data_IF_666201920911
#
_entry.id   IF_666201920911
#
_cell.length_a   1.000
_cell.length_b   1.000
_cell.length_c   1.000
_cell.angle_alpha   90.00
_cell.angle_beta   90.00
_cell.angle_gamma   90.00
#
_symmetry.space_group_name_H-M   'P 1'
#
loop_
_entity.id
_entity.type
_entity.pdbx_description
1 polymer ?
#
# COMPACT_ATOMS: atom_id res chain seq x y z
N UNK A 1 5.13 -15.56 5.41
CA UNK A 1 3.40 -14.67 4.71
C UNK A 1 3.51 -15.77 3.25
N UNK A 2 1.91 -15.81 3.17
CA UNK A 2 1.32 -16.82 2.69
C UNK A 2 0.23 -16.15 1.51
N UNK A 3 -0.36 -17.06 0.61
CA UNK A 3 -1.61 -16.08 -0.42
C UNK A 3 -2.40 -17.63 0.18
N UNK A 4 -3.37 -17.38 1.11
CA UNK A 4 -4.52 -17.41 1.61
C UNK A 4 -5.95 -18.04 1.25
N UNK A 5 -6.68 -16.36 0.78
CA UNK A 5 -7.52 -16.23 0.00
C UNK A 5 -7.33 -16.10 -1.63
N UNK A 6 -6.98 -15.45 -1.89
CA UNK A 6 -7.09 -15.84 -3.77
C UNK A 6 -6.56 -16.93 -4.03
N UNK A 7 -6.94 -18.15 -4.09
CA UNK A 7 -6.75 -19.11 -4.47
C UNK A 7 -8.31 -20.05 -5.21
N UNK A 8 -8.22 -20.61 -6.15
CA UNK A 8 -8.96 -21.29 -7.17
C UNK A 8 -9.72 -21.74 -6.21
N UNK A 9 -9.62 -22.73 -5.46
CA UNK A 9 -9.94 -23.51 -4.55
C UNK A 9 -10.81 -22.91 -3.74
N UNK A 10 -10.88 -21.48 -3.52
CA UNK A 10 -11.41 -20.61 -2.81
C UNK A 10 -13.30 -20.59 -2.67
N UNK A 11 -13.34 -21.20 -4.37
CA UNK A 11 -14.46 -20.63 -5.40
C UNK A 11 -15.30 -21.96 -5.47
N UNK A 12 -16.00 -22.30 -6.07
CA UNK A 12 -16.30 -23.30 -6.52
C UNK A 12 -16.28 -23.52 -7.98
N UNK A 13 -16.53 -24.77 -8.92
CA UNK A 13 -16.13 -24.60 -10.30
C UNK A 13 -17.09 -23.59 -10.80
N UNK A 14 -18.36 -23.61 -10.20
CA UNK A 14 -19.39 -22.08 -11.20
C UNK A 14 -18.76 -20.29 -11.33
N UNK A 15 -17.47 -20.31 -10.68
CA UNK A 15 -17.03 -18.99 -10.63
C UNK A 15 -16.17 -18.70 -11.76
N UNK A 16 -16.34 -18.08 -12.98
CA UNK A 16 -16.00 -17.45 -14.35
C UNK A 16 -14.44 -16.86 -14.04
N UNK A 17 -14.00 -17.48 -15.12
CA UNK A 17 -12.15 -16.88 -15.17
C UNK A 17 -12.77 -15.22 -15.23
N UNK A 18 -13.55 -14.50 -15.24
CA UNK A 18 -13.42 -13.43 -15.13
C UNK A 18 -15.19 -12.94 -14.79
N UNK A 19 -15.15 -11.65 -14.28
CA UNK A 19 -16.15 -11.08 -13.04
C UNK A 19 -17.87 -10.77 -13.98
N UNK A 20 -16.95 -10.49 -15.39
CA UNK A 20 -18.21 -9.85 -16.41
C UNK A 20 -18.82 -11.42 -16.97
N UNK A 21 -18.51 -12.68 -17.07
CA UNK A 21 -18.88 -13.64 -17.72
C UNK A 21 -20.24 -14.01 -16.74
N UNK A 22 -20.69 -13.47 -15.77
CA UNK A 22 -22.63 -14.38 -15.12
C UNK A 22 -21.98 -14.87 -14.12
N UNK A 23 -20.97 -14.00 -13.08
CA UNK A 23 -20.54 -14.92 -11.98
C UNK A 23 -21.44 -15.19 -11.05
N UNK A 24 -21.83 -16.58 -10.46
CA UNK A 24 -23.17 -16.50 -9.95
C UNK A 24 -23.17 -16.29 -8.38
N UNK A 25 -21.93 -15.42 -8.08
CA UNK A 25 -22.01 -14.98 -6.07
C UNK A 25 -21.79 -13.57 -6.59
N UNK A 26 -21.63 -12.66 -7.32
CA UNK A 26 -21.46 -11.48 -7.72
C UNK A 26 -21.78 -10.43 -6.85
N UNK A 27 -23.14 -10.21 -6.35
CA UNK A 27 -24.07 -9.80 -5.45
C UNK A 27 -23.40 -10.05 -4.56
N UNK A 28 -23.04 -11.14 -3.80
CA UNK A 28 -22.59 -11.50 -2.31
C UNK A 28 -20.58 -11.06 -2.09
N UNK A 29 -20.13 -11.41 -3.34
CA UNK A 29 -18.56 -11.39 -3.59
C UNK A 29 -17.78 -9.80 -3.43
N UNK A 30 -17.33 -9.63 -2.12
CA UNK A 30 -16.52 -8.11 -2.10
C UNK A 30 -15.63 -8.21 -3.32
N UNK A 31 -15.06 -8.97 -3.73
CA UNK A 31 -14.29 -8.64 -4.48
C UNK A 31 -15.00 -8.61 -6.33
N UNK A 32 -16.06 -8.28 -6.27
CA UNK A 32 -16.70 -7.83 -7.94
C UNK A 32 -16.47 -6.73 -8.53
N UNK A 33 -16.09 -7.04 -9.65
CA UNK A 33 -14.82 -5.85 -10.66
C UNK A 33 -15.77 -4.90 -11.16
N UNK A 34 -17.30 -5.75 -11.65
CA UNK A 34 -18.21 -4.97 -11.75
C UNK A 34 -18.69 -3.76 -10.50
N UNK A 35 -18.90 -4.25 -9.58
CA UNK A 35 -19.22 -3.58 -8.06
C UNK A 35 -18.45 -2.05 -7.84
N UNK A 36 -17.03 -2.89 -7.86
CA UNK A 36 -15.57 -2.16 -7.49
C UNK A 36 -15.55 -0.87 -9.07
N UNK A 37 -15.51 -1.76 -9.95
CA UNK A 37 -15.25 -0.70 -11.01
C UNK A 37 -16.23 -0.12 -12.26
N UNK A 38 -17.56 -0.71 -11.96
CA UNK A 38 -18.62 -0.24 -12.66
C UNK A 38 -19.97 -0.11 -12.09
N UNK A 39 -20.45 0.39 -10.60
CA UNK A 39 -21.24 0.70 -10.25
C UNK A 39 -22.55 1.54 -10.64
N UNK A 40 -23.51 0.75 -10.35
CA UNK A 40 -24.63 1.30 -10.75
C UNK A 40 -25.19 2.65 -10.56
N UNK A 41 -25.07 3.37 -9.06
CA UNK A 41 -24.56 4.66 -9.35
C UNK A 41 -23.21 4.82 -9.11
N UNK A 42 -23.22 5.95 -9.92
CA UNK A 42 -22.25 6.86 -9.77
C UNK A 42 -21.85 7.38 -8.35
N UNK A 43 -21.13 6.88 -7.34
CA UNK A 43 -20.30 7.75 -6.51
C UNK A 43 -19.60 8.83 -6.83
N UNK A 44 -20.81 10.22 -6.48
CA UNK A 44 -19.98 11.51 -6.54
C UNK A 44 -19.69 11.79 -4.80
N UNK A 45 -18.85 11.62 -4.48
CA UNK A 45 -18.27 12.43 -3.00
C UNK A 45 -16.79 11.66 -2.83
N UNK A 46 -16.52 12.17 -1.27
CA UNK A 46 -15.20 11.97 -1.00
C UNK A 46 -14.43 10.31 -0.93
N UNK A 47 -15.91 9.36 -0.71
CA UNK A 47 -15.40 8.27 -0.72
C UNK A 47 -14.98 7.70 -1.40
N UNK A 48 -14.06 6.04 -0.87
CA UNK A 48 -13.43 5.65 -1.72
C UNK A 48 -13.92 4.67 -3.23
N UNK A 49 -15.14 4.65 -2.62
CA UNK A 49 -15.90 4.82 -4.18
C UNK A 49 -15.80 5.49 -5.82
N UNK A 50 -15.23 6.51 -5.54
CA UNK A 50 -14.77 7.37 -6.49
C UNK A 50 -13.25 7.64 -6.94
N UNK A 51 -12.35 6.50 -6.25
CA UNK A 51 -10.99 6.54 -6.47
C UNK A 51 -10.94 5.31 -7.12
N UNK A 52 -11.56 4.41 -7.48
CA UNK A 52 -12.20 3.21 -8.00
C UNK A 52 -12.58 3.55 -9.79
N UNK A 53 -13.65 4.35 -9.40
CA UNK A 53 -14.35 5.29 -10.87
C UNK A 53 -13.23 5.83 -11.70
N UNK A 54 -12.27 6.13 -10.72
CA UNK A 54 -11.34 7.59 -11.56
C UNK A 54 -10.07 6.53 -12.69
N UNK A 55 -9.94 4.97 -12.13
CA UNK A 55 -8.84 4.04 -12.55
C UNK A 55 -9.25 4.30 -14.31
N UNK A 56 -8.48 4.52 -14.98
CA UNK A 56 -8.59 4.71 -16.80
C UNK A 56 -8.93 3.49 -17.79
N UNK A 57 -10.05 2.51 -17.05
CA UNK A 57 -10.31 1.47 -17.64
C UNK A 57 -10.80 1.66 -19.28
N UNK A 58 -11.15 3.18 -19.75
CA UNK A 58 -10.99 3.57 -21.08
C UNK A 58 -9.97 4.87 -21.43
N UNK A 59 -9.99 4.87 -22.55
CA UNK A 59 -9.16 5.88 -23.05
C UNK A 59 -9.76 6.89 -24.28
N UNK A 60 -10.17 7.65 -24.19
CA UNK A 60 -10.70 8.65 -23.17
C UNK A 60 -11.23 7.86 -21.93
N UNK A 61 -11.12 8.45 -20.63
CA UNK A 61 -11.92 8.24 -19.51
C UNK A 61 -13.00 8.57 -19.41
N UNK A 62 -14.21 7.19 -19.27
CA UNK A 62 -15.44 7.38 -19.16
C UNK A 62 -15.96 6.66 -17.98
N UNK A 63 -17.57 7.64 -17.49
CA UNK A 63 -17.75 7.38 -15.56
C UNK A 63 -19.51 6.44 -17.14
N UNK A 64 -19.40 6.36 -18.28
CA UNK A 64 -20.50 5.38 -18.25
C UNK A 64 -20.18 4.18 -17.96
N UNK A 65 -21.51 3.56 -17.11
CA UNK A 65 -21.41 2.23 -16.89
C UNK A 65 -21.19 0.76 -17.96
N UNK A 66 -22.15 1.07 -19.42
CA UNK A 66 -21.56 0.48 -20.05
C UNK A 66 -20.41 -0.10 -21.09
N UNK A 67 -20.04 1.69 -20.97
CA UNK A 67 -18.33 1.28 -21.60
C UNK A 67 -17.27 1.02 -20.49
N UNK A 68 -17.83 1.24 -19.50
CA UNK A 68 -16.62 0.69 -18.05
C UNK A 68 -16.91 -0.75 -18.50
N UNK A 69 -18.06 -1.84 -18.02
CA UNK A 69 -18.23 -2.99 -18.38
C UNK A 69 -17.48 -3.73 -19.32
N UNK A 70 -17.74 -2.73 -20.81
CA UNK A 70 -17.07 -3.44 -21.76
C UNK A 70 -15.72 -3.74 -21.46
N UNK A 71 -14.94 -2.42 -20.82
CA UNK A 71 -13.69 -2.44 -21.02
C UNK A 71 -13.01 -3.44 -19.99
N UNK A 72 -14.26 -4.16 -19.31
CA UNK A 72 -13.79 -4.92 -18.17
C UNK A 72 -13.71 -6.45 -18.40
N UNK A 73 -14.91 -6.82 -19.58
CA UNK A 73 -14.95 -7.83 -20.35
C UNK A 73 -13.66 -8.23 -21.15
N UNK A 74 -12.81 -7.13 -21.53
CA UNK A 74 -11.22 -7.55 -22.02
C UNK A 74 -10.35 -7.13 -21.12
N UNK A 75 -10.25 -6.11 -20.54
CA UNK A 75 -8.82 -5.69 -19.51
C UNK A 75 -8.81 -6.52 -18.56
N UNK A 76 -7.00 -6.64 -17.65
CA UNK A 76 -7.20 -7.05 -16.71
C UNK A 76 -7.41 -7.32 -15.68
N UNK A 77 -8.44 -5.98 -15.09
CA UNK A 77 -9.26 -5.64 -14.13
C UNK A 77 -10.50 -6.10 -14.28
N UNK A 78 -11.01 -6.95 -15.35
CA UNK A 78 -12.14 -7.71 -14.82
C UNK A 78 -12.04 -9.28 -14.62
N UNK A 79 -10.80 -9.76 -14.93
CA UNK A 79 -10.23 -10.95 -14.02
C UNK A 79 -10.61 -11.36 -12.91
N UNK A 80 -11.30 -12.64 -12.91
CA UNK A 80 -11.82 -12.66 -11.37
C UNK A 80 -10.48 -13.04 -10.74
N UNK A 81 -10.71 -12.48 -9.29
CA UNK A 81 -9.52 -12.82 -8.02
C UNK A 81 -9.04 -14.19 -7.52
N UNK A 82 -9.62 -15.04 -8.12
CA UNK A 82 -9.84 -16.35 -7.39
C UNK A 82 -9.12 -17.25 -8.91
N UNK A 83 -9.34 -16.76 -10.09
CA UNK A 83 -8.77 -17.43 -11.34
C UNK A 83 -7.81 -16.85 -11.78
N UNK A 84 -7.35 -15.48 -11.21
CA UNK A 84 -6.22 -15.02 -11.64
C UNK A 84 -4.74 -15.97 -11.14
N UNK A 85 -3.81 -15.27 -11.90
CA UNK A 85 -2.39 -15.93 -11.63
C UNK A 85 -1.21 -15.05 -10.54
N UNK A 86 -2.42 -14.23 -9.84
CA UNK A 86 -1.66 -14.12 -8.58
C UNK A 86 -1.20 -14.86 -7.41
N UNK A 87 0.52 -14.72 -7.22
CA UNK A 87 1.05 -15.34 -6.81
C UNK A 87 1.62 -14.64 -5.40
N UNK A 88 0.96 -13.43 -5.16
CA UNK A 88 1.25 -12.60 -4.19
C UNK A 88 0.60 -13.05 -2.72
N UNK A 89 0.94 -12.59 -1.59
CA UNK A 89 0.62 -13.16 -0.08
C UNK A 89 -0.12 -11.78 0.33
N UNK A 90 -1.44 -12.07 0.47
CA UNK A 90 -2.12 -12.14 1.25
C UNK A 90 -1.92 -11.21 3.07
N UNK A 91 -1.33 -11.98 3.44
CA UNK A 91 -0.57 -11.62 4.99
C UNK A 91 0.62 -11.97 4.98
N UNK A 92 1.75 -11.40 5.71
CA UNK A 92 2.91 -11.31 5.84
C UNK A 92 3.46 -10.63 7.16
N UNK A 93 4.03 -11.35 8.03
CA UNK A 93 5.26 -10.76 9.27
C UNK A 93 6.48 -10.90 8.95
N UNK A 94 6.95 -9.96 9.05
CA UNK A 94 8.40 -9.83 8.85
C UNK A 94 9.12 -9.50 9.95
N UNK A 95 9.91 -10.05 10.72
CA UNK A 95 10.84 -10.01 12.06
C UNK A 95 12.24 -9.65 11.32
N UNK A 96 12.60 -8.44 11.79
CA UNK A 96 14.04 -7.75 11.11
C UNK A 96 14.77 -7.47 12.53
N UNK A 97 16.23 -7.39 12.19
CA UNK A 97 17.28 -6.58 13.16
C UNK A 97 18.14 -5.66 12.26
N UNK A 98 17.78 -4.40 12.62
CA UNK A 98 18.52 -3.29 12.21
C UNK A 98 20.01 -3.75 12.65
N UNK A 99 21.12 -3.05 12.18
CA UNK A 99 22.66 -2.98 12.40
C UNK A 99 22.66 -2.10 13.80
N UNK A 100 21.81 -1.55 14.43
CA UNK A 100 22.08 -1.40 15.42
C UNK A 100 21.29 -2.04 16.73
N UNK A 101 21.19 -3.06 16.27
CA UNK A 101 20.20 -4.14 17.26
C UNK A 101 19.12 -3.97 17.46
N UNK A 102 18.07 -2.57 17.04
CA UNK A 102 17.03 -2.64 17.10
C UNK A 102 16.21 -3.72 16.51
N UNK A 103 15.67 -4.39 16.84
CA UNK A 103 14.50 -5.34 16.68
C UNK A 103 13.08 -4.40 15.65
N UNK A 104 12.66 -4.91 14.67
CA UNK A 104 11.38 -4.56 13.74
C UNK A 104 10.66 -5.73 13.88
N UNK A 105 9.34 -5.37 13.98
CA UNK A 105 7.95 -6.30 13.36
C UNK A 105 7.24 -5.47 12.42
N UNK A 106 7.53 -6.22 11.37
CA UNK A 106 6.12 -5.63 10.07
C UNK A 106 5.57 -6.56 9.58
N UNK A 107 3.98 -5.84 9.88
CA UNK A 107 2.61 -7.05 9.44
C UNK A 107 1.92 -5.95 8.74
N UNK A 108 1.81 -6.98 7.64
CA UNK A 108 1.29 -6.99 6.16
C UNK A 108 -0.44 -7.93 6.38
N UNK A 109 -1.60 -7.42 6.14
CA UNK A 109 -2.21 -8.21 5.52
C UNK A 109 -3.43 -7.09 4.67
N UNK A 110 -3.81 -8.13 3.99
CA UNK A 110 -5.30 -7.24 2.96
C UNK A 110 -6.48 -7.41 3.27
N UNK A 111 -6.52 -7.94 4.07
CA UNK A 111 -8.29 -8.49 5.04
C UNK A 111 -8.15 -7.21 6.43
N UNK A 112 -9.46 -6.08 6.27
CA UNK A 112 -9.36 -5.57 7.26
C UNK A 112 -10.75 -4.90 7.36
N UNK A 113 -11.46 -4.65 8.19
CA UNK A 113 -12.23 -3.65 8.59
C UNK A 113 -12.26 -2.35 8.12
N UNK A 114 -10.76 -1.71 8.74
CA UNK A 114 -10.44 -0.63 8.94
C UNK A 114 -9.07 -0.03 8.07
N UNK A 115 -9.00 0.52 7.40
CA UNK A 115 -7.93 0.20 5.98
C UNK A 115 -6.59 1.43 7.07
N UNK A 116 -5.60 1.31 6.78
CA UNK A 116 -5.06 2.44 7.62
C UNK A 116 -3.56 1.83 7.72
N UNK A 117 -2.73 2.75 8.76
CA UNK A 117 -1.39 2.18 8.47
C UNK A 117 -0.96 2.45 10.24
N UNK A 118 -0.56 1.60 11.29
CA UNK A 118 -0.07 1.69 12.73
C UNK A 118 1.37 1.58 12.72
N UNK A 119 1.55 2.77 13.36
CA UNK A 119 3.40 2.44 13.74
C UNK A 119 3.46 2.67 15.27
N UNK A 120 4.32 2.19 15.99
CA UNK A 120 4.82 1.94 17.29
C UNK A 120 6.48 2.03 17.85
N UNK A 121 7.04 2.73 18.10
CA UNK A 121 8.45 2.87 18.30
C UNK A 121 8.51 2.65 19.68
N UNK A 122 9.14 2.03 20.67
CA UNK A 122 9.48 1.61 22.19
C UNK A 122 10.95 2.20 22.06
N UNK A 123 11.37 3.40 22.69
CA UNK A 123 11.91 4.04 23.07
C UNK A 123 12.61 3.09 24.98
N UNK A 124 13.49 4.02 25.29
CA UNK A 124 13.75 3.31 27.09
C UNK A 124 13.00 4.33 27.93
N UNK A 125 12.43 5.75 27.33
CA UNK A 125 12.00 6.59 27.42
C UNK A 125 10.59 7.09 27.41
N UNK A 126 10.04 6.09 26.58
CA UNK A 126 8.53 6.65 25.94
C UNK A 126 8.37 5.59 24.41
N UNK A 127 6.95 5.65 24.42
CA UNK A 127 6.61 4.74 23.55
C UNK A 127 5.75 6.07 22.57
N UNK A 128 6.29 6.57 20.98
CA UNK A 128 5.74 6.63 20.20
C UNK A 128 4.71 5.42 19.54
N UNK A 129 2.93 6.36 19.10
CA UNK A 129 2.31 5.49 18.52
C UNK A 129 1.81 6.29 17.48
N UNK A 130 1.60 6.28 15.88
CA UNK A 130 1.15 6.52 15.39
C UNK A 130 0.40 6.16 14.42
N UNK A 131 -1.02 6.66 13.65
CA UNK A 131 -2.13 6.18 13.08
C UNK A 131 -2.57 6.88 12.15
N UNK A 132 -2.37 6.44 10.82
CA UNK A 132 -2.71 7.01 9.31
C UNK A 132 -4.17 6.51 9.10
N UNK A 133 -5.04 6.53 9.36
CA UNK A 133 -6.88 5.90 9.70
C UNK A 133 -7.97 6.82 9.16
N UNK A 134 -9.20 7.39 9.43
CA UNK A 134 -10.02 7.99 9.08
C UNK A 134 -9.63 8.76 10.70
N UNK A 135 -8.86 8.60 11.71
CA UNK A 135 -8.97 9.34 12.61
C UNK A 135 -7.31 8.86 12.81
N UNK A 136 -6.17 10.18 11.99
CA UNK A 136 -5.15 10.06 11.92
C UNK A 136 -4.59 10.89 13.48
N UNK A 137 -3.72 10.19 14.12
CA UNK A 137 -2.92 10.35 15.02
C UNK A 137 -1.43 10.27 15.72
N UNK A 138 -0.98 11.24 15.95
CA UNK A 138 0.80 10.83 16.46
C UNK A 138 0.72 11.03 18.06
N UNK A 139 1.09 10.08 18.99
CA UNK A 139 0.95 10.45 20.17
C UNK A 139 2.32 9.76 21.08
N UNK A 140 2.77 10.66 21.67
CA UNK A 140 3.93 9.84 22.54
C UNK A 140 3.72 10.37 24.07
N UNK A 141 4.08 8.98 24.45
CA UNK A 141 3.64 8.70 26.01
C UNK A 141 4.88 8.64 26.72
N UNK A 142 5.29 9.26 27.74
CA UNK A 142 6.32 9.20 28.58
C UNK A 142 6.13 7.94 29.66
N UNK A 143 6.97 6.91 29.62
CA UNK A 143 6.88 5.84 30.59
C UNK A 143 6.99 6.16 32.45
N UNK A 144 7.62 7.62 32.54
CA UNK A 144 7.52 8.17 33.60
C UNK A 144 6.07 8.52 34.25
N UNK A 145 5.35 9.11 32.73
CA UNK A 145 4.07 9.44 33.06
C UNK A 145 3.91 11.09 32.28
N UNK A 146 2.03 10.94 31.66
CA UNK A 146 2.36 12.05 30.54
C UNK A 146 2.01 11.42 29.09
N UNK A 147 1.37 12.69 28.29
CA UNK A 147 1.06 12.09 26.67
C UNK A 147 1.19 12.94 26.46
N UNK A 148 1.37 13.52 25.16
CA UNK A 148 1.81 14.43 24.24
C UNK A 148 1.08 14.02 22.99
N UNK A 149 0.02 14.65 22.41
CA UNK A 149 -0.91 14.73 20.67
C UNK A 149 0.18 15.49 20.26
N UNK A 150 0.99 14.95 18.84
CA UNK A 150 1.37 15.84 17.91
C UNK A 150 0.50 16.51 17.14
N UNK A 151 0.24 18.19 16.82
CA UNK A 151 -0.66 18.13 16.17
C UNK A 151 0.12 18.08 14.41
N UNK A 152 -0.95 17.07 14.06
CA UNK A 152 -0.89 17.05 12.40
C UNK A 152 -1.11 18.19 11.81
N UNK A 153 -1.85 18.90 11.99
CA UNK A 153 -2.80 19.91 10.93
C UNK A 153 -3.74 18.77 10.44
N UNK A 154 -4.82 19.60 9.38
CA UNK A 154 -5.94 19.23 8.72
C UNK A 154 -5.02 18.74 7.44
N UNK A 155 -5.00 17.12 7.38
CA UNK A 155 -5.65 16.96 5.61
C UNK A 155 -5.99 17.68 4.71
N UNK A 156 -5.62 18.46 3.64
CA UNK A 156 -6.67 19.39 2.68
C UNK A 156 -7.88 18.73 2.19
N UNK A 157 -8.51 19.18 1.79
CA UNK A 157 -9.63 18.31 1.00
C UNK A 157 -9.48 17.50 -0.33
N UNK A 158 -8.25 17.00 -0.21
CA UNK A 158 -7.48 15.86 -1.45
C UNK A 158 -7.40 14.49 -1.03
N UNK A 159 -7.73 13.88 -1.45
CA UNK A 159 -7.22 12.90 -0.51
C UNK A 159 -6.08 12.23 -0.78
N UNK A 160 -5.16 10.71 -0.22
CA UNK A 160 -3.98 10.68 0.18
C UNK A 160 -3.48 11.59 1.61
N UNK A 161 -3.95 12.11 2.58
CA UNK A 161 -3.89 12.74 3.31
C UNK A 161 -2.81 14.16 3.69
N UNK A 162 -2.40 14.17 2.26
CA UNK A 162 -1.75 15.21 2.14
C UNK A 162 -0.18 15.19 1.44
N UNK A 163 -0.16 13.87 1.36
CA UNK A 163 1.43 13.29 1.64
C UNK A 163 1.81 13.49 -0.34
N UNK A 164 1.09 13.38 -0.77
CA UNK A 164 1.24 13.39 -2.20
C UNK A 164 1.79 14.73 -2.66
N UNK A 165 0.68 15.97 -2.21
CA UNK A 165 1.14 17.40 -2.45
C UNK A 165 2.71 17.75 -1.72
N UNK A 166 2.89 17.55 -0.29
CA UNK A 166 4.34 17.23 -0.03
C UNK A 166 5.37 16.61 -0.93
N UNK A 167 5.40 15.71 -0.72
CA UNK A 167 6.36 15.15 -1.90
C UNK A 167 6.73 15.85 -2.98
N UNK A 168 5.21 16.16 -4.29
CA UNK A 168 5.58 17.01 -5.44
C UNK A 168 6.50 18.45 -4.92
N UNK A 169 5.58 19.58 -3.71
CA UNK A 169 6.40 20.42 -3.52
C UNK A 169 7.65 20.04 -3.17
N UNK A 170 7.86 19.11 -2.33
CA UNK A 170 9.58 18.92 -2.07
C UNK A 170 10.52 18.33 -3.20
N UNK A 171 9.88 18.05 -4.42
CA UNK A 171 10.35 17.59 -5.92
C UNK A 171 10.59 18.51 -6.34
N UNK A 172 9.68 19.70 -6.60
CA UNK A 172 9.45 20.80 -7.00
C UNK A 172 10.51 21.36 -7.06
N UNK A 173 10.91 22.02 -5.19
CA UNK A 173 11.74 22.61 -4.50
C UNK A 173 13.15 22.24 -4.31
N UNK A 174 13.32 21.09 -5.03
CA UNK A 174 14.74 20.66 -5.09
C UNK A 174 15.25 20.88 -6.58
N UNK A 175 14.39 21.01 -7.42
CA UNK A 175 14.86 21.69 -8.89
C UNK A 175 14.63 23.30 -8.95
N UNK A 176 14.22 23.98 -7.97
CA UNK A 176 14.53 25.42 -7.92
C UNK A 176 15.85 26.40 -7.49
N UNK A 177 16.72 26.86 -8.73
CA UNK A 177 17.76 27.35 -8.15
C UNK A 177 17.49 28.71 -6.86
N UNK A 178 17.86 28.25 -5.94
CA UNK A 178 17.65 29.17 -4.49
C UNK A 178 16.50 28.84 -3.39
N UNK A 179 15.82 28.48 -3.55
CA UNK A 179 15.08 27.67 -3.16
C UNK A 179 15.32 27.87 -1.57
N UNK A 180 15.28 28.39 -0.07
CA UNK A 180 15.41 28.40 1.03
C UNK A 180 14.63 27.09 1.26
N UNK A 181 15.67 26.34 1.90
CA UNK A 181 15.29 24.84 2.69
C UNK A 181 14.81 24.83 4.29
N UNK A 182 13.71 25.09 4.92
CA UNK A 182 14.07 25.02 6.04
C UNK A 182 14.39 23.60 6.86
N UNK A 183 14.95 23.50 7.80
CA UNK A 183 14.79 21.95 8.44
C UNK A 183 13.89 21.04 8.44
N UNK A 184 13.54 20.34 7.61
CA UNK A 184 12.62 19.15 7.31
C UNK A 184 12.13 19.46 6.01
N UNK A 185 11.81 20.82 5.23
CA UNK A 185 11.54 20.90 3.89
C UNK A 185 12.85 20.52 3.13
N UNK A 186 12.52 19.72 1.65
CA UNK A 186 12.88 18.88 0.71
C UNK A 186 13.36 17.49 0.65
N UNK A 187 13.64 16.88 -0.60
CA UNK A 187 13.44 15.49 -0.62
C UNK A 187 14.09 14.73 0.39
N UNK A 188 13.63 14.10 1.50
CA UNK A 188 14.04 13.23 2.36
C UNK A 188 14.87 12.34 1.64
N UNK A 189 14.63 11.66 0.65
CA UNK A 189 14.94 10.54 0.38
C UNK A 189 14.92 10.55 -1.10
N UNK A 190 16.59 10.33 -1.57
CA UNK A 190 16.98 10.30 -2.88
C UNK A 190 16.75 8.85 -3.50
N UNK A 191 17.54 8.58 -4.84
CA UNK A 191 16.78 6.86 -5.46
C UNK A 191 17.55 6.31 -4.75
N UNK A 192 19.18 6.46 -4.09
CA UNK A 192 19.67 5.16 -3.21
C UNK A 192 19.00 5.04 -1.78
N UNK A 193 18.38 6.10 -1.08
CA UNK A 193 18.39 5.57 -0.18
C UNK A 193 16.34 4.95 -0.30
N UNK A 194 15.70 5.12 -1.40
CA UNK A 194 14.59 4.27 -1.97
C UNK A 194 15.34 2.88 -2.43
N UNK A 195 16.06 2.69 -3.04
CA UNK A 195 16.51 1.39 -3.15
C UNK A 195 16.61 0.36 -2.09
N UNK A 196 17.37 1.06 -0.58
CA UNK A 196 17.45 0.40 0.82
C UNK A 196 16.34 -0.68 1.01
N UNK A 197 14.96 0.55 0.76
CA UNK A 197 13.30 -0.23 1.08
C UNK A 197 13.28 -0.94 0.30
N UNK A 198 13.39 -1.10 -1.22
CA UNK A 198 13.17 -2.53 -1.68
C UNK A 198 14.61 -3.64 -1.57
N UNK A 199 15.05 -3.25 -1.34
CA UNK A 199 16.20 -4.32 -1.22
C UNK A 199 15.53 -4.90 0.09
N UNK A 200 15.40 -4.41 0.94
CA UNK A 200 14.28 -4.93 2.34
C UNK A 200 13.40 -5.52 1.95
N UNK A 201 12.44 -5.19 1.03
CA UNK A 201 11.58 -5.77 0.58
C UNK A 201 11.64 -7.47 -0.09
N UNK A 202 12.61 -7.41 -0.98
CA UNK A 202 13.25 -8.16 -1.92
C UNK A 202 13.92 -9.29 -1.09
N UNK A 203 14.44 -8.76 0.17
CA UNK A 203 15.46 -9.65 1.08
C UNK A 203 14.23 -10.68 1.84
N UNK A 204 13.51 -10.09 2.44
CA UNK A 204 11.85 -10.11 3.39
C UNK A 204 11.29 -11.39 1.95
N UNK A 205 11.14 -11.39 0.75
CA UNK A 205 10.76 -12.02 -0.12
C UNK A 205 11.76 -13.31 -0.34
N UNK A 206 13.04 -13.02 -0.67
CA UNK A 206 13.70 -14.11 -0.24
C UNK A 206 13.91 -15.25 0.63
N UNK A 207 14.05 -14.53 1.98
CA UNK A 207 13.26 -15.05 3.09
C UNK A 207 12.65 -15.70 3.54
N UNK A 208 11.47 -15.41 2.64
CA UNK A 208 9.99 -16.02 2.88
C UNK A 208 10.13 -17.52 2.06
N UNK A 209 10.53 -17.36 0.70
CA UNK A 209 10.68 -18.18 -0.08
C UNK A 209 11.88 -19.50 0.57
N UNK A 210 12.93 -19.21 0.73
CA UNK A 210 13.75 -20.17 1.38
C UNK A 210 13.51 -20.58 2.76
N UNK A 211 12.90 -19.94 3.96
CA UNK A 211 12.89 -20.29 4.99
C UNK A 211 13.40 -20.06 5.92
N UNK A 212 14.61 -19.04 5.84
CA UNK A 212 15.75 -18.59 6.19
C UNK A 212 16.14 -17.30 6.59
N UNK A 213 16.92 -17.38 7.40
CA UNK A 213 17.45 -15.49 7.66
C UNK A 213 18.34 -14.90 6.51
N UNK A 214 18.13 -13.65 5.83
CA UNK A 214 18.98 -13.33 5.17
C UNK A 214 19.32 -11.90 5.96
N UNK A 215 20.80 -12.36 5.42
CA UNK A 215 21.04 -10.73 5.38
C UNK A 215 21.28 -9.76 4.39
N UNK A 216 20.92 -8.52 4.71
CA UNK A 216 19.98 -7.42 3.89
C UNK A 216 21.87 -7.06 3.35
N UNK A 217 22.58 -7.24 4.08
CA UNK A 217 24.65 -6.39 3.67
C UNK A 217 24.75 -7.68 2.56
N UNK A 218 24.89 -8.67 3.04
CA UNK A 218 25.28 -9.87 2.37
C UNK A 218 24.28 -9.93 0.82
N UNK A 219 23.16 -9.98 0.72
CA UNK A 219 21.87 -9.99 0.06
C UNK A 219 22.31 -8.71 -1.08
N UNK A 220 22.10 -7.57 -0.46
CA UNK A 220 22.68 -6.38 -1.28
C UNK A 220 23.98 -6.46 -2.24
N UNK A 221 25.01 -6.83 -1.91
CA UNK A 221 26.06 -7.40 -2.31
C UNK A 221 26.00 -8.18 -3.56
N UNK A 222 25.08 -9.15 -3.51
CA UNK A 222 25.15 -10.25 -3.74
C UNK A 222 24.39 -10.38 -5.17
N UNK A 223 22.95 -9.44 -5.07
CA UNK A 223 22.16 -8.46 -6.11
C UNK A 223 22.76 -7.34 -7.06
N UNK A 224 23.79 -7.03 -6.24
CA UNK A 224 23.75 -5.68 -7.16
C UNK A 224 25.49 -5.93 -8.13
N UNK A 225 25.90 -6.55 -7.21
CA UNK A 225 27.57 -6.96 -7.69
C UNK A 225 28.14 -5.45 -7.91
N UNK A 226 29.35 -5.56 -8.61
CA UNK A 226 30.07 -4.34 -8.22
C UNK A 226 29.35 -3.09 -9.24
N UNK A 227 27.90 -3.28 -9.63
CA UNK A 227 27.42 -2.23 -10.48
C UNK A 227 27.14 -0.71 -10.05
N UNK A 228 27.72 -0.59 -8.53
CA UNK A 228 27.11 0.54 -8.11
C UNK A 228 28.47 1.19 -7.26
N UNK A 229 30.07 0.41 -7.19
CA UNK A 229 30.96 1.20 -6.69
C UNK A 229 31.19 2.15 -7.33
#
# INVERSE_FOLDING_TARGET
>A
GSLLHFRSASVGPEVPARCTDGCPIEEACTFSAPRAYAPAVPVAGPEIAVLTQLFALTDPPSFDRAERLAALATSPYGRCVYRCDNDVVDHQVVAMELASGTSVSFTMHGHSHREGRTMRYDGTRATLRAAFTDEPEIVVADHGGGEEVVDIGSSGPYGHGGGDLGTLRAFVASLTPGAVHEPGDGLTTDARTSLESHLVAWAAEEARRSGTVVDVAAYRAAVLGDALS
#
